data_IF_808977578537
#
_entry.id   IF_808977578537
#
_cell.length_a   1.000
_cell.length_b   1.000
_cell.length_c   1.000
_cell.angle_alpha   90.00
_cell.angle_beta   90.00
_cell.angle_gamma   90.00
#
_symmetry.space_group_name_H-M   'P 1'
#
loop_
_entity.id
_entity.type
_entity.pdbx_description
1 polymer ?
#
# COMPACT_ATOMS: atom_id res chain seq x y z
N UNK A 1 34.10 -28.77 25.26
CA UNK A 1 32.59 -28.05 25.87
C UNK A 1 31.95 -27.04 25.13
N UNK A 2 30.84 -28.48 24.70
CA UNK A 2 30.02 -27.88 24.07
C UNK A 2 28.63 -27.10 24.40
N UNK A 3 28.37 -25.69 23.71
CA UNK A 3 27.97 -24.58 24.61
C UNK A 3 26.64 -24.53 23.62
N UNK A 4 25.34 -24.74 24.43
CA UNK A 4 23.83 -25.25 23.51
C UNK A 4 23.63 -23.59 23.37
N UNK A 5 23.20 -23.47 22.41
CA UNK A 5 22.47 -22.39 21.93
C UNK A 5 21.17 -22.39 22.42
N UNK A 6 20.50 -22.15 23.23
CA UNK A 6 18.95 -22.39 23.60
C UNK A 6 18.46 -20.83 22.92
N UNK A 7 18.37 -21.12 22.06
CA UNK A 7 17.35 -19.85 21.22
C UNK A 7 15.77 -19.90 21.61
N UNK A 8 15.08 -19.42 22.96
CA UNK A 8 13.76 -19.63 23.36
C UNK A 8 12.99 -19.29 22.24
N UNK A 9 11.90 -19.76 22.45
CA UNK A 9 10.57 -19.49 21.29
C UNK A 9 10.07 -18.61 21.30
N UNK A 10 9.86 -17.86 22.92
CA UNK A 10 9.67 -16.46 22.75
C UNK A 10 10.10 -15.77 22.28
N UNK A 11 11.92 -15.50 21.38
CA UNK A 11 12.62 -14.82 20.70
C UNK A 11 11.76 -14.94 19.13
N UNK A 12 11.47 -16.34 18.98
CA UNK A 12 10.93 -16.48 17.49
C UNK A 12 10.14 -15.75 17.21
N UNK A 13 8.80 -16.04 18.54
CA UNK A 13 7.28 -15.01 18.41
C UNK A 13 7.01 -13.22 18.71
N UNK A 14 8.16 -12.92 19.30
CA UNK A 14 8.90 -11.94 19.23
C UNK A 14 9.30 -10.96 17.76
N UNK A 15 10.17 -11.20 17.24
CA UNK A 15 10.81 -11.37 15.72
C UNK A 15 9.78 -11.39 14.72
N UNK A 16 8.74 -12.60 14.65
CA UNK A 16 7.46 -12.16 14.02
C UNK A 16 6.80 -11.13 13.99
N UNK A 17 6.10 -10.64 15.30
CA UNK A 17 5.26 -9.84 15.36
C UNK A 17 6.01 -8.17 15.23
N UNK A 18 7.18 -7.60 14.96
CA UNK A 18 7.75 -6.85 14.30
C UNK A 18 8.04 -7.05 12.74
N UNK A 19 8.58 -8.55 12.36
CA UNK A 19 8.83 -8.82 10.94
C UNK A 19 7.65 -8.48 10.20
N UNK A 20 6.40 -7.93 10.65
CA UNK A 20 5.38 -7.68 9.87
C UNK A 20 5.33 -6.91 8.78
N UNK A 21 5.30 -7.01 7.55
CA UNK A 21 5.74 -5.68 6.22
C UNK A 21 4.28 -4.91 6.97
N UNK A 22 4.96 -3.41 6.49
CA UNK A 22 4.19 -2.39 7.22
C UNK A 22 3.25 -2.71 6.44
N UNK A 23 1.72 -2.32 6.79
CA UNK A 23 0.55 -2.32 5.81
C UNK A 23 0.64 -1.13 5.21
N UNK A 24 0.20 -0.91 3.86
CA UNK A 24 -0.15 0.01 3.10
C UNK A 24 -1.30 0.64 3.54
N UNK A 25 -1.09 1.79 3.65
CA UNK A 25 -2.03 3.07 3.80
C UNK A 25 -3.38 2.58 2.63
N UNK A 26 -4.32 2.88 2.50
CA UNK A 26 -5.18 2.70 1.47
C UNK A 26 -5.16 4.26 0.72
N UNK A 27 -4.36 4.32 -0.62
CA UNK A 27 -4.31 5.43 -1.64
C UNK A 27 -5.68 6.32 -1.83
N UNK A 28 -6.39 7.32 -1.33
CA UNK A 28 -7.61 8.17 -1.66
C UNK A 28 -7.32 9.14 -2.39
N UNK A 29 -8.29 9.77 -2.77
CA UNK A 29 -8.14 11.42 -3.88
C UNK A 29 -8.15 12.08 -2.92
N UNK A 30 -7.65 13.48 -3.03
CA UNK A 30 -8.62 14.67 -2.47
C UNK A 30 -9.25 15.28 -2.76
N UNK A 31 -10.34 15.65 -1.96
CA UNK A 31 -11.33 16.62 -2.59
C UNK A 31 -11.23 17.46 -4.24
N UNK A 32 -10.28 17.94 -4.55
CA UNK A 32 -9.86 18.81 -5.47
C UNK A 32 -9.47 17.69 -6.43
N UNK A 33 -9.06 16.05 -6.33
CA UNK A 33 -9.07 15.57 -7.33
C UNK A 33 -10.20 14.53 -8.05
N UNK A 34 -10.93 14.21 -7.13
CA UNK A 34 -12.21 14.02 -7.53
C UNK A 34 -13.16 14.89 -8.49
N UNK A 35 -13.13 16.18 -8.45
CA UNK A 35 -13.76 17.46 -8.56
C UNK A 35 -13.36 16.86 -10.28
N UNK A 36 -11.96 16.93 -10.16
CA UNK A 36 -11.10 16.86 -11.66
C UNK A 36 -11.23 15.69 -12.26
N UNK A 37 -11.29 14.42 -11.55
CA UNK A 37 -12.35 13.63 -11.92
C UNK A 37 -13.95 13.27 -12.72
N UNK A 38 -14.84 13.95 -11.87
CA UNK A 38 -15.68 14.22 -12.35
C UNK A 38 -16.26 14.95 -13.75
N UNK A 39 -14.77 16.24 -13.85
CA UNK A 39 -15.34 17.07 -15.03
C UNK A 39 -14.62 16.27 -15.83
N UNK A 40 -14.10 15.24 -15.85
CA UNK A 40 -12.94 14.61 -16.81
C UNK A 40 -13.84 13.68 -17.82
N UNK A 41 -15.09 12.99 -16.54
CA UNK A 41 -15.71 11.96 -16.89
C UNK A 41 -16.90 12.61 -17.69
N UNK A 42 -17.45 13.77 -17.40
CA UNK A 42 -18.20 13.85 -18.25
C UNK A 42 -17.89 14.46 -19.55
N UNK A 43 -16.53 14.58 -19.81
CA UNK A 43 -16.48 14.39 -21.30
C UNK A 43 -16.48 13.54 -21.96
N UNK A 44 -15.48 12.30 -21.28
CA UNK A 44 -15.02 11.37 -21.73
C UNK A 44 -15.52 9.57 -20.85
N UNK A 45 -15.98 9.45 -20.66
CA UNK A 45 -17.23 8.02 -19.84
C UNK A 45 -15.72 7.30 -19.38
N UNK A 46 -15.34 6.75 -20.77
CA UNK A 46 -14.04 5.83 -20.90
C UNK A 46 -12.67 6.71 -21.34
N UNK A 47 -11.48 5.88 -20.59
CA UNK A 47 -10.27 6.37 -21.05
C UNK A 47 -9.52 5.18 -21.00
N UNK A 48 -8.58 5.85 -22.35
CA UNK A 48 -7.41 4.84 -22.78
C UNK A 48 -6.24 4.95 -21.95
N UNK A 49 -5.14 3.81 -22.06
CA UNK A 49 -4.57 3.93 -21.51
C UNK A 49 -3.33 4.92 -21.48
N UNK A 50 -3.30 5.65 -22.74
CA UNK A 50 -2.61 6.94 -22.46
C UNK A 50 -3.53 7.91 -21.74
N UNK A 51 -4.33 8.22 -22.05
CA UNK A 51 -5.19 8.81 -21.11
C UNK A 51 -5.11 9.38 -19.73
N UNK A 52 -5.25 7.72 -19.64
CA UNK A 52 -5.53 7.39 -17.95
C UNK A 52 -3.82 8.14 -17.63
N UNK A 53 -2.45 8.27 -17.85
CA UNK A 53 -1.19 8.60 -17.80
C UNK A 53 -1.42 10.09 -17.02
N UNK A 54 -2.08 11.00 -17.54
CA UNK A 54 -2.13 12.28 -17.97
C UNK A 54 -3.30 13.05 -16.63
N UNK A 55 -3.97 12.00 -16.38
CA UNK A 55 -5.14 12.19 -15.29
C UNK A 55 -4.47 11.96 -13.99
N UNK A 56 -3.41 11.09 -13.74
CA UNK A 56 -2.86 10.39 -12.57
C UNK A 56 -1.86 11.26 -11.78
#
# INVERSE_FOLDING_TARGET
RFQGNETSPESFLLHNALARKPKRIRTAFSPSQLLRLEHAFEKNHYVVGAERKQLA
#
